data_IF_344204548075
#
_entry.id   IF_344204548075
#
_cell.length_a   1.000
_cell.length_b   1.000
_cell.length_c   1.000
_cell.angle_alpha   90.00
_cell.angle_beta   90.00
_cell.angle_gamma   90.00
#
_symmetry.space_group_name_H-M   'P 1'
#
loop_
_entity.id
_entity.type
_entity.pdbx_description
1 polymer ?
#
# COMPACT_ATOMS: atom_id res chain seq x y z
N UNK A 1 3.81 -71.37 1.98
CA UNK A 1 4.49 -70.49 1.22
C UNK A 1 3.60 -69.17 1.27
N UNK A 2 4.07 -68.17 2.00
CA UNK A 2 3.83 -66.77 2.19
C UNK A 2 4.37 -66.15 0.94
N UNK A 3 4.16 -65.97 -0.03
CA UNK A 3 4.43 -64.80 -0.60
C UNK A 3 4.09 -63.51 -0.30
N UNK A 4 5.41 -63.54 0.23
CA UNK A 4 6.49 -61.89 0.93
C UNK A 4 5.70 -61.07 -0.50
N UNK A 5 5.14 -60.02 -0.33
CA UNK A 5 4.41 -58.69 -1.36
C UNK A 5 5.81 -58.04 -1.05
N UNK A 6 6.46 -58.47 -1.97
CA UNK A 6 8.14 -57.60 -2.23
C UNK A 6 7.59 -56.59 -2.85
N UNK A 7 6.93 -55.42 -2.45
CA UNK A 7 7.39 -54.27 -3.25
C UNK A 7 8.73 -53.61 -3.24
N UNK A 8 9.06 -53.39 -4.57
CA UNK A 8 10.34 -52.53 -4.79
C UNK A 8 9.78 -51.04 -5.52
N UNK A 9 11.26 -50.56 -5.06
CA UNK A 9 10.77 -49.03 -5.47
C UNK A 9 12.04 -48.65 -6.59
N UNK A 10 11.09 -48.36 -7.57
CA UNK A 10 11.42 -48.22 -8.74
C UNK A 10 11.87 -46.73 -9.30
N UNK A 11 11.46 -45.08 -8.79
CA UNK A 11 11.22 -44.32 -9.36
C UNK A 11 10.92 -43.66 -7.43
N UNK A 12 11.98 -42.41 -7.67
CA UNK A 12 12.10 -41.46 -6.21
C UNK A 12 11.84 -40.28 -6.78
N UNK A 13 10.92 -39.47 -7.14
CA UNK A 13 10.53 -38.26 -6.62
C UNK A 13 10.89 -37.17 -6.13
N UNK A 14 11.64 -35.96 -5.97
CA UNK A 14 11.72 -35.12 -5.56
C UNK A 14 10.55 -34.48 -4.72
N UNK A 15 9.33 -34.33 -5.38
CA UNK A 15 8.04 -33.92 -4.95
C UNK A 15 6.89 -34.77 -4.84
N UNK A 16 6.16 -34.74 -3.31
CA UNK A 16 4.97 -35.68 -2.91
C UNK A 16 3.86 -35.64 -3.83
N UNK A 17 3.48 -34.36 -4.80
CA UNK A 17 2.30 -34.63 -5.79
C UNK A 17 2.94 -35.26 -6.90
N UNK A 18 4.00 -35.08 -7.35
CA UNK A 18 4.37 -35.75 -8.26
C UNK A 18 4.43 -37.49 -7.88
N UNK A 19 4.54 -37.64 -7.24
CA UNK A 19 4.52 -39.35 -6.26
C UNK A 19 3.06 -39.53 -6.43
N UNK A 20 2.14 -38.86 -5.76
CA UNK A 20 0.56 -38.71 -5.83
C UNK A 20 0.56 -38.99 -7.05
N UNK A 21 0.72 -38.20 -8.23
CA UNK A 21 -0.14 -37.99 -9.82
C UNK A 21 0.63 -39.88 -10.43
N UNK A 22 1.57 -40.34 -10.17
CA UNK A 22 2.43 -41.33 -10.58
C UNK A 22 1.53 -42.70 -9.95
N UNK A 23 1.90 -42.43 -8.74
CA UNK A 23 0.79 -43.71 -7.91
C UNK A 23 -0.57 -43.92 -8.40
N UNK A 24 -1.10 -42.69 -9.07
CA UNK A 24 -2.91 -42.43 -9.48
C UNK A 24 -2.83 -43.36 -10.30
N UNK A 25 -1.94 -42.57 -11.49
CA UNK A 25 -1.79 -43.40 -13.20
C UNK A 25 -1.63 -44.94 -12.84
N UNK A 26 -0.64 -45.39 -12.16
CA UNK A 26 -0.09 -46.47 -12.14
C UNK A 26 -1.20 -47.82 -11.32
N UNK A 27 -2.52 -46.80 -10.23
CA UNK A 27 -3.31 -47.22 -10.03
C UNK A 27 -4.53 -47.50 -11.01
N UNK A 28 -4.87 -46.66 -12.17
CA UNK A 28 -5.68 -46.72 -13.31
C UNK A 28 -5.21 -48.17 -14.30
N UNK A 29 -3.93 -48.26 -14.73
CA UNK A 29 -3.54 -48.73 -14.94
C UNK A 29 -3.52 -50.74 -14.38
N UNK A 30 -4.59 -50.58 -13.37
CA UNK A 30 -4.57 -51.63 -11.90
C UNK A 30 -3.39 -52.01 -11.34
N UNK A 31 -2.04 -51.54 -11.28
CA UNK A 31 -1.02 -51.87 -10.34
C UNK A 31 -1.27 -51.58 -9.05
N UNK A 32 -1.17 -52.05 -8.05
CA UNK A 32 -1.20 -52.14 -6.61
C UNK A 32 0.36 -50.91 -6.85
N UNK A 33 0.59 -49.75 -6.36
CA UNK A 33 1.71 -48.67 -6.07
C UNK A 33 0.97 -48.31 -4.57
N UNK A 34 2.79 -47.86 -3.83
CA UNK A 34 2.56 -47.98 -2.55
C UNK A 34 4.08 -46.44 -2.87
N UNK A 35 3.51 -45.48 -1.77
CA UNK A 35 4.29 -44.19 -1.66
C UNK A 35 5.31 -44.82 -0.13
N UNK A 36 6.18 -44.30 -0.25
CA UNK A 36 7.08 -44.09 1.15
C UNK A 36 8.40 -42.91 0.52
N UNK A 37 9.45 -43.37 0.18
CA UNK A 37 10.67 -42.74 0.14
C UNK A 37 10.90 -42.60 -1.71
N UNK A 38 9.54 -43.00 -2.40
CA UNK A 38 9.48 -42.92 -3.23
C UNK A 38 8.57 -44.01 -4.13
N UNK A 39 8.22 -44.30 -5.06
CA UNK A 39 7.27 -45.17 -5.62
C UNK A 39 7.46 -46.58 -5.77
N UNK A 40 6.58 -47.46 -5.18
CA UNK A 40 6.61 -49.14 -4.36
C UNK A 40 6.00 -49.94 -5.02
N UNK A 41 6.47 -50.93 -6.34
CA UNK A 41 5.40 -51.69 -7.01
C UNK A 41 5.93 -52.94 -6.73
N UNK A 42 4.93 -53.75 -7.25
CA UNK A 42 5.24 -55.70 -6.94
C UNK A 42 6.54 -56.07 -8.15
N UNK A 43 6.99 -56.78 -7.79
CA UNK A 43 8.23 -57.38 -8.82
C UNK A 43 7.70 -57.96 -10.14
N UNK A 44 6.55 -58.11 -10.13
CA UNK A 44 5.81 -58.69 -11.75
C UNK A 44 5.56 -57.15 -12.35
N UNK A 45 5.25 -56.57 -11.73
CA UNK A 45 4.51 -54.56 -12.30
C UNK A 45 5.78 -54.19 -12.81
N UNK A 46 7.11 -53.81 -12.38
CA UNK A 46 8.31 -53.55 -12.49
C UNK A 46 8.10 -52.69 -13.61
N UNK A 47 8.36 -53.77 -14.91
CA UNK A 47 8.85 -52.95 -16.33
C UNK A 47 8.05 -52.25 -17.05
N UNK A 48 6.60 -52.49 -16.53
CA UNK A 48 5.31 -51.99 -17.61
C UNK A 48 5.28 -50.68 -16.45
N UNK A 49 5.34 -50.60 -15.18
CA UNK A 49 5.14 -49.23 -14.49
C UNK A 49 6.45 -48.13 -14.91
N UNK A 50 8.02 -49.04 -15.13
CA UNK A 50 8.83 -48.25 -15.92
C UNK A 50 8.53 -47.46 -17.14
N UNK A 51 8.09 -48.49 -17.94
CA UNK A 51 7.44 -47.59 -19.11
C UNK A 51 6.57 -46.67 -19.17
N UNK A 52 5.12 -46.95 -18.12
CA UNK A 52 4.55 -45.79 -17.91
C UNK A 52 4.76 -44.36 -17.35
N UNK A 53 5.79 -44.99 -16.61
CA UNK A 53 6.42 -43.41 -16.07
C UNK A 53 6.96 -42.85 -16.64
N UNK A 54 7.99 -43.53 -17.78
CA UNK A 54 8.36 -42.85 -18.82
C UNK A 54 8.32 -42.11 -19.97
N UNK A 55 7.18 -42.60 -20.36
CA UNK A 55 5.86 -41.73 -21.13
C UNK A 55 5.32 -40.32 -20.42
N UNK A 56 5.51 -40.45 -18.85
CA UNK A 56 4.99 -39.19 -18.43
C UNK A 56 6.18 -38.05 -18.07
N UNK A 57 6.22 -36.78 -19.18
CA UNK A 57 7.02 -35.78 -19.07
C UNK A 57 6.87 -34.90 -17.78
N UNK A 58 7.47 -35.67 -16.59
CA UNK A 58 8.06 -35.43 -15.37
C UNK A 58 9.08 -34.73 -15.43
N UNK A 59 9.09 -33.45 -15.28
CA UNK A 59 9.50 -32.32 -15.11
C UNK A 59 10.37 -31.91 -13.66
N UNK A 60 11.43 -32.42 -13.18
CA UNK A 60 11.31 -32.28 -11.88
C UNK A 60 12.88 -31.26 -11.56
N UNK A 61 13.51 -30.54 -12.48
CA UNK A 61 14.61 -29.92 -12.35
C UNK A 61 14.03 -28.79 -12.55
N UNK A 62 13.01 -27.95 -12.31
CA UNK A 62 12.35 -26.62 -11.82
C UNK A 62 11.70 -26.89 -10.29
N UNK A 63 12.74 -26.54 -9.22
CA UNK A 63 12.25 -25.83 -8.09
C UNK A 63 11.31 -24.55 -8.32
N UNK A 64 9.76 -24.92 -8.22
CA UNK A 64 9.19 -23.61 -7.55
C UNK A 64 10.26 -22.78 -6.21
N UNK A 65 11.28 -22.11 -6.11
CA UNK A 65 11.50 -21.93 -5.03
C UNK A 65 10.45 -21.31 -4.00
N UNK A 66 10.19 -22.12 -3.05
CA UNK A 66 9.07 -22.16 -2.26
C UNK A 66 8.98 -20.89 -1.22
N UNK A 67 9.71 -20.06 -1.44
CA UNK A 67 10.31 -18.40 -0.88
C UNK A 67 9.41 -17.54 -1.97
N UNK A 68 9.92 -17.92 -2.99
CA UNK A 68 9.19 -17.04 -4.22
C UNK A 68 8.06 -17.29 -4.57
N UNK A 69 7.29 -18.37 -4.52
CA UNK A 69 5.96 -18.88 -4.62
C UNK A 69 5.07 -18.11 -3.28
N UNK A 70 5.66 -18.12 -1.92
CA UNK A 70 4.82 -17.79 -1.28
C UNK A 70 4.85 -15.74 -0.77
N UNK A 71 6.16 -15.51 -1.75
CA UNK A 71 6.43 -13.89 -1.68
C UNK A 71 5.14 -13.35 -2.32
N UNK A 72 4.75 -14.14 -3.60
CA UNK A 72 3.31 -13.62 -4.20
C UNK A 72 2.31 -13.76 -3.72
N UNK A 73 1.92 -15.03 -2.84
CA UNK A 73 0.73 -14.87 -2.14
C UNK A 73 0.96 -13.75 -0.71
N UNK A 74 2.18 -13.49 -0.10
CA UNK A 74 2.18 -12.74 0.98
C UNK A 74 2.04 -11.54 0.17
N UNK A 75 2.43 -11.00 -0.85
CA UNK A 75 2.87 -9.72 -1.59
C UNK A 75 1.00 -9.42 -1.92
N UNK A 76 0.22 -10.48 -2.52
CA UNK A 76 -1.13 -10.36 -2.58
C UNK A 76 -1.72 -10.47 -1.10
N UNK A 77 -1.30 -10.95 -0.43
CA UNK A 77 -2.09 -10.63 0.95
C UNK A 77 -1.99 -9.51 1.94
N UNK A 78 -0.70 -9.22 1.82
CA UNK A 78 -0.46 -7.57 2.26
C UNK A 78 -0.96 -6.18 1.39
N UNK A 79 -1.24 -6.58 0.34
CA UNK A 79 -2.06 -5.84 -0.75
C UNK A 79 -3.65 -5.56 -1.39
N UNK A 80 -3.98 -6.89 -0.38
CA UNK A 80 -5.14 -7.09 -1.32
C UNK A 80 -6.29 -6.08 -1.37
N UNK A 81 -6.24 -5.40 0.06
CA UNK A 81 -6.97 -4.43 0.20
C UNK A 81 -6.68 -2.64 -0.22
N UNK A 82 -5.63 -2.84 -1.16
CA UNK A 82 -4.83 -1.74 -1.61
C UNK A 82 -4.69 -1.70 -2.99
N UNK A 83 -6.04 -1.35 -3.36
CA UNK A 83 -6.59 -1.00 -4.60
C UNK A 83 -5.52 0.08 -6.19
N UNK A 84 -4.46 0.11 -5.42
CA UNK A 84 -3.74 1.06 -6.52
C UNK A 84 -2.54 0.35 -6.71
N UNK A 85 -2.37 -1.42 -5.99
CA UNK A 85 -1.24 -1.92 -6.35
C UNK A 85 -1.45 -3.13 -6.93
N UNK A 86 -2.44 -3.45 -7.65
CA UNK A 86 -3.04 -4.16 -8.75
C UNK A 86 -3.68 -3.28 -10.05
N UNK A 87 -3.84 -1.92 -9.95
CA UNK A 87 -4.39 -1.64 -11.03
C UNK A 87 -3.45 -0.95 -12.02
N UNK A 88 -2.72 -1.06 -11.57
CA UNK A 88 -1.21 -0.06 -12.74
C UNK A 88 -0.59 0.98 -11.57
N UNK A 89 -0.18 0.80 -10.79
CA UNK A 89 0.36 2.10 -10.19
C UNK A 89 1.53 3.07 -10.62
N UNK A 90 0.21 3.78 -11.29
CA UNK A 90 1.27 5.39 -11.81
C UNK A 90 -0.19 6.11 -11.93
N UNK A 91 -0.91 6.28 -11.19
CA UNK A 91 -1.98 7.52 -10.80
C UNK A 91 -1.03 7.99 -9.19
N UNK A 92 -0.77 9.06 -9.61
CA UNK A 92 -0.33 9.81 -8.39
C UNK A 92 -1.47 9.95 -7.22
N UNK A 93 -1.28 9.09 -6.73
CA UNK A 93 -2.59 8.99 -5.63
C UNK A 93 -1.97 9.82 -4.27
N UNK A 94 -1.13 10.90 -4.15
CA UNK A 94 -0.96 11.43 -3.05
C UNK A 94 -2.23 13.00 -2.90
N UNK A 95 -2.73 12.71 -4.20
CA UNK A 95 -4.36 13.85 -3.60
C UNK A 95 -5.50 13.21 -3.58
N UNK A 96 -5.49 11.56 -3.39
CA UNK A 96 -6.72 11.16 -3.33
C UNK A 96 -7.41 10.39 -2.21
N UNK A 97 -6.00 9.41 -1.64
CA UNK A 97 -6.30 9.02 -0.27
C UNK A 97 -6.02 8.86 1.08
N UNK A 98 -5.42 9.70 1.32
CA UNK A 98 -5.00 10.19 2.38
C UNK A 98 -5.83 11.46 2.81
N UNK A 99 -6.33 11.32 4.10
CA UNK A 99 -7.51 12.45 4.79
C UNK A 99 -6.53 13.31 5.10
N UNK A 100 -6.36 14.40 4.18
CA UNK A 100 -5.41 15.80 4.47
C UNK A 100 -6.23 16.63 5.45
N UNK A 101 -7.36 16.21 6.15
CA UNK A 101 -8.26 17.09 6.93
C UNK A 101 -6.96 17.45 7.78
N UNK A 102 -5.72 17.16 8.81
CA UNK A 102 -4.64 17.65 9.35
C UNK A 102 -4.05 18.95 8.39
N UNK A 103 -3.85 18.41 7.38
CA UNK A 103 -3.21 19.62 6.79
C UNK A 103 -4.31 20.73 5.85
N UNK A 104 -5.29 20.56 6.13
CA UNK A 104 -6.12 21.58 5.69
C UNK A 104 -6.37 22.42 7.34
N UNK A 105 -6.44 21.15 8.13
CA UNK A 105 -6.59 21.88 9.33
C UNK A 105 -5.98 23.01 10.20
N UNK A 106 -4.53 22.55 9.81
CA UNK A 106 -3.12 23.34 9.84
C UNK A 106 -3.14 25.08 8.85
N UNK A 107 -3.85 24.47 7.76
CA UNK A 107 -3.49 25.73 6.75
C UNK A 107 -4.29 26.79 7.17
N UNK A 108 -5.90 25.93 7.54
CA UNK A 108 -7.35 26.68 8.01
C UNK A 108 -6.55 27.62 8.55
N UNK A 109 -6.04 26.91 9.56
CA UNK A 109 -5.66 27.99 11.32
C UNK A 109 -4.56 28.85 10.82
N UNK A 110 -3.74 28.41 10.13
CA UNK A 110 -2.55 29.50 9.91
C UNK A 110 -3.12 30.52 9.08
N UNK A 111 -4.19 30.23 8.09
CA UNK A 111 -4.88 31.88 7.85
C UNK A 111 -5.47 32.27 8.33
N UNK A 112 -6.02 31.65 9.18
CA UNK A 112 -7.02 32.57 10.50
C UNK A 112 -6.44 33.49 11.55
N UNK A 113 -5.10 32.77 11.55
CA UNK A 113 -3.85 33.40 12.48
C UNK A 113 -3.25 34.82 11.56
N UNK A 114 -3.34 34.71 10.62
CA UNK A 114 -2.56 35.80 9.62
C UNK A 114 -3.62 36.77 9.70
N UNK A 115 -4.74 36.98 9.57
CA UNK A 115 -6.16 37.65 9.43
C UNK A 115 -6.27 38.24 10.75
N UNK A 116 -6.52 37.11 12.05
CA UNK A 116 -6.05 38.59 13.09
C UNK A 116 -5.13 39.17 13.81
N UNK A 117 -3.72 38.83 12.93
CA UNK A 117 -2.59 39.89 12.92
C UNK A 117 -2.95 40.99 12.19
N UNK A 118 -3.03 40.80 10.79
CA UNK A 118 -3.56 41.64 9.95
C UNK A 118 -4.19 42.38 10.47
N UNK A 119 -5.81 42.24 11.27
CA UNK A 119 -7.34 42.94 11.88
C UNK A 119 -6.40 43.66 12.86
N UNK A 120 -5.57 43.28 13.83
CA UNK A 120 -4.86 44.05 15.12
C UNK A 120 -4.14 44.96 14.38
N UNK A 121 -2.86 45.01 13.26
CA UNK A 121 -2.26 45.87 12.68
C UNK A 121 -3.05 46.66 12.03
N UNK A 122 -4.01 46.95 11.66
CA UNK A 122 -4.96 47.53 10.79
C UNK A 122 -5.85 48.48 11.70
N UNK A 123 -6.31 47.96 12.48
CA UNK A 123 -7.24 49.01 14.37
C UNK A 123 -6.06 49.71 14.40
N UNK A 124 -5.15 49.08 15.07
CA UNK A 124 -3.95 49.89 15.76
C UNK A 124 -3.24 51.13 14.64
N UNK A 125 -3.36 51.03 13.55
CA UNK A 125 -2.86 52.09 12.46
C UNK A 125 -4.09 52.73 12.37
N UNK A 126 -5.57 52.36 12.24
CA UNK A 126 -6.59 53.56 11.87
C UNK A 126 -6.35 54.26 13.41
N UNK A 127 -6.42 53.64 14.88
CA UNK A 127 -6.47 54.46 16.11
C UNK A 127 -5.34 55.68 15.64
N UNK A 128 -4.33 55.22 15.54
CA UNK A 128 -3.00 56.25 15.50
C UNK A 128 -3.42 56.87 14.08
N UNK A 129 -3.30 57.17 13.31
CA UNK A 129 -4.22 57.44 12.41
C UNK A 129 -5.32 58.55 12.55
N UNK A 130 -6.12 58.73 13.45
CA UNK A 130 -7.33 58.92 13.69
C UNK A 130 -6.93 60.35 14.76
N UNK A 131 -6.24 59.73 15.95
CA UNK A 131 -5.62 60.39 16.98
C UNK A 131 -4.10 61.37 16.61
N UNK A 132 -3.76 61.22 15.15
CA UNK A 132 -2.62 62.32 14.70
C UNK A 132 -3.62 63.46 14.02
N UNK A 133 -5.13 63.07 13.32
CA UNK A 133 -5.65 63.71 12.56
C UNK A 133 -6.65 64.61 14.09
N UNK A 134 -7.18 64.03 14.95
CA UNK A 134 -7.56 65.20 15.82
C UNK A 134 -6.32 66.08 16.66
N UNK A 135 -5.49 65.58 16.62
CA UNK A 135 -4.20 66.28 17.23
C UNK A 135 -3.45 67.99 16.29
N UNK A 136 -3.88 67.56 14.67
CA UNK A 136 -3.98 68.73 14.02
C UNK A 136 -5.36 69.44 13.61
N UNK A 137 -6.56 68.75 14.23
CA UNK A 137 -7.87 69.63 14.48
C UNK A 137 -7.70 70.54 15.42
N UNK A 138 -7.25 69.69 16.97
CA UNK A 138 -6.95 70.72 18.17
C UNK A 138 -6.06 72.09 17.41
N UNK A 139 -5.42 71.43 17.09
CA UNK A 139 -3.66 72.93 16.53
C UNK A 139 -4.96 73.94 16.05
N UNK A 140 -5.60 73.35 14.72
CA UNK A 140 -6.09 74.57 14.00
C UNK A 140 -7.06 75.41 14.62
N UNK A 141 -8.13 74.62 15.41
CA UNK A 141 -8.74 75.28 16.38
C UNK A 141 -8.08 76.48 16.91
N UNK A 142 -6.99 76.27 17.98
CA UNK A 142 -6.42 76.92 19.00
C UNK A 142 -5.47 78.18 18.00
N UNK A 143 -4.91 78.01 17.13
CA UNK A 143 -4.94 78.99 16.34
C UNK A 143 -5.72 80.07 15.79
N UNK A 144 -6.83 79.14 15.22
CA UNK A 144 -7.80 80.16 15.06
C UNK A 144 -8.81 80.81 15.84
N UNK A 145 -8.65 80.80 17.07
CA UNK A 145 -9.14 81.19 18.39
C UNK A 145 -8.36 82.58 18.96
N UNK A 146 -6.83 82.47 18.33
CA UNK A 146 -6.06 83.37 18.69
C UNK A 146 -6.38 84.33 17.63
N UNK A 147 -6.62 84.30 16.60
CA UNK A 147 -6.90 85.96 15.90
C UNK A 147 -8.53 86.75 16.58
N UNK A 148 -8.23 87.53 17.48
CA UNK A 148 -9.68 88.74 17.34
C UNK A 148 -9.92 88.86 16.13
N UNK A 149 -11.12 89.33 16.11
CA UNK A 149 -11.87 89.90 14.85
C UNK A 149 -11.45 91.30 15.29
N UNK A 150 -10.75 91.24 13.43
CA UNK A 150 -10.77 92.83 13.26
C UNK A 150 -12.09 93.76 13.44
N UNK A 151 -12.20 94.84 13.96
CA UNK A 151 -13.02 95.23 14.28
C UNK A 151 -12.97 96.28 12.88
N UNK A 152 -14.03 96.48 11.79
CA UNK A 152 -13.99 97.14 11.26
C UNK A 152 -14.54 98.44 11.77
N UNK A 153 -13.82 99.48 11.88
CA UNK A 153 -13.76 100.97 11.96
C UNK A 153 -14.46 101.64 10.65
N UNK A 154 -15.64 101.39 10.64
CA UNK A 154 -16.72 102.72 9.50
C UNK A 154 -16.37 103.82 10.54
#
# INVERSE_FOLDING_TARGET
MTSGNNFIEIFKCKYLVNSEYLKDILSENKMGAHIKNGILVKNSDIKIALEIISTQDIDESETIDQENFMTEYKEWNDNNLNPGHYLGGNIPFFIKTRSNHLFWGIATLGFFILQAVTLIYSSNFSLWFNYQNEKKRKKITNNNSGTKPHKYQM
#
